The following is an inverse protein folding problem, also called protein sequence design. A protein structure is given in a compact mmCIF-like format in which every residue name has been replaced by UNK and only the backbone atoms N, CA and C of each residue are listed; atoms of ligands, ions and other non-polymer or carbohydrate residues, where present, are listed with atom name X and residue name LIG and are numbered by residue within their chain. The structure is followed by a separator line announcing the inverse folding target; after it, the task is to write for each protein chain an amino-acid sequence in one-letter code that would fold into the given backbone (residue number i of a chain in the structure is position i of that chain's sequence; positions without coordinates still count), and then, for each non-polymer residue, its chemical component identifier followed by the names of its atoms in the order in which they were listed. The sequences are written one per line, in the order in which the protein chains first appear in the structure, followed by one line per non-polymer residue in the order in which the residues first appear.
data_IF_197526320968
#
_entry.id   IF_197526320968
#
_cell.length_a   1.000
_cell.length_b   1.000
_cell.length_c   1.000
_cell.angle_alpha   90.00
_cell.angle_beta   90.00
_cell.angle_gamma   90.00
#
_symmetry.space_group_name_H-M   'P 1'
#
loop_
_entity.id
_entity.type
_entity.pdbx_description
1 polymer ?
#
# COMPACT_ATOMS: atom_id res chain seq x y z
N UNK A 1 -26.79 61.12 -43.46
CA UNK A 1 -27.19 59.97 -44.08
C UNK A 1 -25.91 59.22 -44.59
N UNK A 2 -25.86 57.52 -44.29
CA UNK A 2 -24.88 56.94 -44.81
C UNK A 2 -23.79 56.18 -44.12
N UNK A 3 -24.15 54.88 -43.40
CA UNK A 3 -22.71 53.81 -42.75
C UNK A 3 -21.80 53.85 -43.59
N UNK A 4 -20.71 53.62 -42.76
CA UNK A 4 -20.07 52.76 -41.68
C UNK A 4 -18.88 51.94 -41.23
N UNK A 5 -17.96 51.91 -40.60
CA UNK A 5 -16.90 50.69 -40.39
C UNK A 5 -16.26 50.07 -41.66
N UNK A 6 -14.75 49.72 -41.40
CA UNK A 6 -14.17 49.65 -40.48
C UNK A 6 -12.92 49.53 -40.56
N UNK A 7 -11.47 50.44 -40.12
CA UNK A 7 -10.38 50.15 -40.06
C UNK A 7 -9.41 49.12 -40.22
N UNK A 8 -8.28 48.87 -40.39
CA UNK A 8 -7.21 48.36 -39.77
C UNK A 8 -6.22 49.50 -39.80
N UNK A 9 -5.16 49.44 -38.98
CA UNK A 9 -3.86 49.33 -39.63
C UNK A 9 -2.68 48.97 -39.17
N UNK A 10 -1.57 48.36 -39.29
CA UNK A 10 -0.34 47.77 -39.29
C UNK A 10 0.60 48.93 -38.49
N UNK A 11 1.51 48.64 -37.38
CA UNK A 11 2.52 49.25 -37.14
C UNK A 11 3.21 49.37 -37.68
N UNK A 12 4.68 50.71 -37.81
CA UNK A 12 6.04 50.22 -36.61
C UNK A 12 6.33 51.16 -36.12
N UNK A 13 7.99 51.73 -36.06
CA UNK A 13 8.50 51.66 -34.67
C UNK A 13 9.33 53.19 -34.07
N UNK A 14 10.62 53.41 -33.68
CA UNK A 14 11.31 52.95 -32.39
C UNK A 14 12.02 53.84 -31.42
N UNK A 15 12.89 54.23 -31.10
CA UNK A 15 12.69 54.42 -29.39
C UNK A 15 14.10 55.40 -29.33
N UNK A 16 14.89 56.31 -28.25
CA UNK A 16 15.84 56.20 -27.16
C UNK A 16 15.84 56.28 -25.83
N UNK A 17 16.34 55.29 -25.34
CA UNK A 17 17.93 55.28 -24.13
C UNK A 17 18.01 56.68 -23.26
N UNK A 18 18.69 56.28 -22.21
CA UNK A 18 19.76 56.91 -21.25
C UNK A 18 19.64 56.53 -19.62
N UNK A 19 20.79 56.13 -19.12
CA UNK A 19 21.52 56.62 -17.89
C UNK A 19 21.20 55.62 -16.69
N UNK A 20 22.08 55.71 -15.62
CA UNK A 20 22.55 54.92 -14.63
C UNK A 20 22.50 55.52 -13.22
N UNK A 21 22.38 54.89 -12.07
CA UNK A 21 23.10 54.65 -11.06
C UNK A 21 22.64 54.35 -9.36
N UNK A 22 23.58 54.02 -8.95
CA UNK A 22 23.75 53.77 -6.67
C UNK A 22 22.73 53.38 -6.08
N UNK A 23 23.31 52.21 -5.45
CA UNK A 23 23.07 51.72 -4.10
C UNK A 23 22.32 52.14 -3.46
N UNK A 24 21.31 51.64 -2.31
CA UNK A 24 21.41 51.07 -0.69
C UNK A 24 20.96 50.13 -0.19
N UNK A 25 21.20 48.77 0.27
CA UNK A 25 20.72 48.07 1.65
C UNK A 25 20.93 48.54 2.71
N UNK A 26 20.85 48.46 4.15
CA UNK A 26 19.79 47.06 4.06
C UNK A 26 18.71 47.45 5.27
N UNK A 27 18.09 46.34 5.99
CA UNK A 27 17.26 46.22 6.90
C UNK A 27 15.93 45.83 7.33
N UNK A 28 15.77 44.90 7.12
CA UNK A 28 14.53 44.13 8.47
C UNK A 28 12.78 44.96 8.30
N UNK A 29 11.97 44.56 7.93
CA UNK A 29 10.93 44.17 8.99
C UNK A 29 9.88 43.04 8.70
N UNK A 30 9.65 41.88 9.58
CA UNK A 30 8.84 40.50 9.55
C UNK A 30 7.07 41.07 9.07
N UNK A 31 7.32 41.04 8.13
CA UNK A 31 5.60 41.32 7.84
C UNK A 31 5.58 39.81 7.12
N UNK A 32 4.59 39.21 8.16
CA UNK A 32 4.03 38.35 8.04
C UNK A 32 2.21 38.47 7.49
N UNK A 33 2.38 38.91 5.91
CA UNK A 33 0.86 38.92 5.85
C UNK A 33 0.31 37.61 5.31
N UNK A 34 -0.36 36.79 6.91
CA UNK A 34 -1.33 36.02 7.15
C UNK A 34 -2.07 36.59 5.84
N UNK A 35 -2.30 35.42 4.60
CA UNK A 35 -2.88 35.34 3.91
C UNK A 35 -4.23 34.47 4.55
N UNK A 36 -5.45 35.22 4.93
CA UNK A 36 -6.57 34.53 5.49
C UNK A 36 -7.46 33.26 4.34
N UNK A 37 -6.80 32.53 4.99
CA UNK A 37 -7.25 30.88 4.65
C UNK A 37 -8.71 30.69 5.32
N UNK A 38 -9.91 30.61 4.38
CA UNK A 38 -11.00 30.11 4.90
C UNK A 38 -10.92 29.19 5.40
N UNK A 39 -11.02 29.01 6.63
CA UNK A 39 -10.83 27.54 7.44
C UNK A 39 -12.28 26.99 6.71
N UNK A 40 -11.72 25.92 5.63
CA UNK A 40 -12.26 24.61 5.68
C UNK A 40 -12.31 24.09 6.70
N UNK A 41 -13.60 23.12 7.03
CA UNK A 41 -13.71 21.99 7.88
C UNK A 41 -12.28 20.79 7.53
N UNK A 42 -11.63 20.96 6.59
CA UNK A 42 -10.52 20.39 6.14
C UNK A 42 -9.36 20.86 5.75
N UNK A 43 -7.66 20.44 6.24
CA UNK A 43 -6.76 20.92 5.72
C UNK A 43 -6.85 20.22 4.22
N UNK A 44 -6.60 21.87 3.22
CA UNK A 44 -6.52 21.80 1.79
C UNK A 44 -5.17 22.38 1.29
N UNK A 45 -4.10 21.41 0.79
CA UNK A 45 -3.07 21.87 0.76
C UNK A 45 -2.62 22.44 -0.94
N UNK A 46 -2.57 23.54 -1.03
CA UNK A 46 -2.40 23.80 -2.53
C UNK A 46 -1.38 23.48 -3.52
N UNK A 47 -0.20 22.67 -3.18
CA UNK A 47 0.81 21.65 -3.19
C UNK A 47 -0.29 20.47 -4.16
N UNK A 48 0.04 20.71 -5.19
CA UNK A 48 -0.49 18.59 -5.64
C UNK A 48 0.82 17.27 -5.10
N UNK A 49 0.26 16.85 -4.25
CA UNK A 49 0.67 15.61 -3.70
C UNK A 49 1.23 14.96 -4.96
N UNK A 50 2.18 14.27 -4.81
CA UNK A 50 3.13 13.28 -5.97
C UNK A 50 2.25 11.99 -5.84
N UNK A 51 0.94 11.91 -6.28
CA UNK A 51 0.29 10.75 -6.27
C UNK A 51 0.85 10.45 -7.53
N UNK A 52 1.48 8.99 -7.41
CA UNK A 52 1.95 7.96 -8.74
C UNK A 52 0.68 7.77 -9.49
N UNK A 53 -0.33 8.89 -9.90
CA UNK A 53 -1.39 9.04 -11.31
C UNK A 53 -0.72 8.08 -12.07
N UNK A 54 -1.05 7.20 -12.43
CA UNK A 54 -0.84 5.75 -13.71
C UNK A 54 0.77 5.14 -13.63
N UNK A 55 1.67 5.46 -13.15
CA UNK A 55 2.92 4.82 -12.96
C UNK A 55 2.94 3.89 -12.42
N UNK A 56 2.96 2.51 -12.48
CA UNK A 56 3.59 1.36 -11.29
C UNK A 56 4.62 1.92 -11.28
N UNK A 57 5.21 1.61 -9.65
CA UNK A 57 6.55 1.97 -9.75
C UNK A 57 7.58 1.40 -10.30
N UNK A 58 8.97 1.78 -10.95
CA UNK A 58 9.39 0.99 -11.74
C UNK A 58 10.25 -0.13 -11.21
N UNK A 59 9.19 -1.63 -12.07
CA UNK A 59 9.70 -2.80 -11.77
C UNK A 59 11.12 -2.89 -11.71
N UNK A 60 12.18 -3.45 -10.48
CA UNK A 60 13.45 -3.73 -10.99
C UNK A 60 13.26 -4.87 -12.43
N UNK A 61 12.63 -5.34 -12.89
CA UNK A 61 12.49 -6.12 -13.50
C UNK A 61 12.19 -5.69 -15.00
N UNK A 62 11.73 -4.05 -14.81
CA UNK A 62 11.53 -3.70 -16.10
C UNK A 62 12.75 -2.28 -16.66
N UNK A 63 13.56 -2.42 -15.85
CA UNK A 63 15.24 -2.04 -16.73
C UNK A 63 15.33 -3.33 -17.78
N UNK A 64 15.40 -2.73 -18.88
CA UNK A 64 15.83 -3.90 -19.65
C UNK A 64 17.08 -3.98 -19.38
N UNK A 65 17.87 -4.84 -18.82
CA UNK A 65 19.20 -5.17 -18.21
C UNK A 65 19.72 -4.40 -19.20
N UNK A 66 20.85 -3.78 -19.04
CA UNK A 66 21.96 -3.30 -20.25
C UNK A 66 22.00 -4.32 -20.78
N UNK A 67 21.65 -4.48 -22.23
CA UNK A 67 21.74 -5.31 -22.76
C UNK A 67 23.30 -5.41 -23.70
N UNK A 68 24.31 -6.00 -22.34
CA UNK A 68 25.50 -6.58 -22.91
C UNK A 68 24.31 -7.66 -23.13
N UNK A 69 24.68 -8.01 -24.44
CA UNK A 69 24.92 -9.34 -25.43
C UNK A 69 25.99 -10.44 -24.17
N UNK A 70 25.73 -10.20 -22.99
CA UNK A 70 26.28 -11.23 -22.06
C UNK A 70 25.75 -12.65 -23.04
N UNK A 71 26.71 -12.94 -23.86
CA UNK A 71 26.46 -14.38 -24.44
C UNK A 71 26.42 -15.29 -23.59
N UNK A 72 25.31 -15.72 -22.65
CA UNK A 72 24.81 -16.93 -21.48
C UNK A 72 25.42 -18.14 -22.48
N UNK A 73 26.36 -18.43 -22.30
CA UNK A 73 26.37 -19.86 -22.81
C UNK A 73 25.11 -21.14 -22.62
N UNK A 74 24.26 -20.74 -23.46
CA UNK A 74 23.08 -21.60 -23.30
C UNK A 74 23.02 -22.83 -23.84
N UNK A 75 23.30 -23.95 -22.61
CA UNK A 75 23.77 -25.21 -23.60
C UNK A 75 22.17 -25.77 -24.85
N UNK A 76 22.48 -25.87 -25.61
CA UNK A 76 21.67 -26.42 -27.35
C UNK A 76 21.48 -28.24 -27.13
N UNK A 77 20.25 -28.26 -27.11
CA UNK A 77 20.47 -29.87 -27.55
C UNK A 77 19.98 -30.08 -29.17
N UNK A 78 20.18 -31.21 -29.56
CA UNK A 78 20.23 -31.93 -30.71
C UNK A 78 19.44 -33.04 -30.85
N UNK A 79 18.84 -33.11 -32.06
CA UNK A 79 18.02 -34.23 -32.03
C UNK A 79 18.81 -35.41 -32.39
N UNK A 80 19.30 -36.71 -32.03
CA UNK A 80 20.09 -37.41 -32.25
C UNK A 80 19.53 -38.72 -32.16
N UNK A 81 19.22 -39.39 -33.95
CA UNK A 81 18.14 -40.81 -33.59
C UNK A 81 19.16 -41.96 -33.60
N UNK A 82 18.79 -42.76 -32.40
CA UNK A 82 19.72 -43.71 -32.29
C UNK A 82 19.02 -45.04 -33.02
N UNK A 83 19.76 -46.13 -33.49
CA UNK A 83 18.93 -47.24 -33.36
C UNK A 83 18.80 -48.27 -32.76
N UNK A 84 17.84 -48.90 -31.75
CA UNK A 84 18.03 -50.09 -30.64
C UNK A 84 19.48 -50.60 -31.40
N UNK A 85 20.12 -51.53 -30.10
CA UNK A 85 21.09 -52.32 -29.95
C UNK A 85 20.48 -54.00 -30.58
N UNK A 86 20.94 -54.24 -30.96
CA UNK A 86 21.12 -55.75 -31.21
C UNK A 86 20.93 -57.05 -29.94
N UNK A 87 20.78 -58.30 -29.84
CA UNK A 87 20.52 -58.77 -28.63
C UNK A 87 21.77 -59.00 -28.32
N UNK A 88 22.94 -59.22 -28.48
CA UNK A 88 24.14 -59.69 -28.91
C UNK A 88 24.90 -58.30 -28.19
N UNK A 89 24.91 -57.10 -28.87
CA UNK A 89 25.85 -56.09 -28.45
C UNK A 89 25.05 -55.54 -27.10
N UNK A 90 23.54 -56.00 -26.79
CA UNK A 90 23.26 -55.36 -25.63
C UNK A 90 24.07 -56.13 -24.50
N UNK A 91 24.43 -57.57 -24.87
CA UNK A 91 24.68 -58.39 -23.91
C UNK A 91 26.14 -57.77 -23.58
N UNK A 92 26.51 -57.10 -24.02
CA UNK A 92 27.98 -56.71 -24.09
C UNK A 92 28.08 -55.49 -23.31
N UNK A 93 26.77 -54.61 -22.74
CA UNK A 93 27.18 -53.57 -22.36
C UNK A 93 27.87 -54.21 -21.16
N UNK A 94 28.31 -53.42 -20.02
CA UNK A 94 29.49 -53.81 -19.01
C UNK A 94 28.43 -52.79 -17.97
N UNK A 95 27.93 -51.91 -17.60
CA UNK A 95 26.84 -51.63 -16.47
C UNK A 95 25.85 -52.45 -16.24
N UNK A 96 25.53 -53.19 -14.81
CA UNK A 96 24.08 -53.94 -14.95
C UNK A 96 23.06 -52.81 -14.73
N UNK A 97 22.12 -52.85 -15.27
CA UNK A 97 20.60 -51.81 -15.25
C UNK A 97 19.41 -52.26 -14.65
N UNK A 98 19.44 -54.13 -13.54
CA UNK A 98 18.58 -53.22 -12.53
C UNK A 98 18.20 -52.48 -11.40
N UNK A 99 17.39 -52.88 -11.12
CA UNK A 99 16.83 -51.86 -9.99
C UNK A 99 17.56 -51.98 -8.43
N UNK A 100 18.72 -53.04 -7.95
CA UNK A 100 19.01 -52.98 -6.91
C UNK A 100 20.28 -52.19 -7.45
N UNK A 101 20.75 -52.54 -8.61
CA UNK A 101 22.06 -50.80 -8.71
C UNK A 101 21.92 -50.05 -8.30
N UNK A 102 20.70 -49.23 -8.77
CA UNK A 102 20.35 -47.89 -9.01
C UNK A 102 19.75 -47.88 -6.86
N UNK A 103 18.74 -48.46 -6.47
CA UNK A 103 18.56 -48.58 -4.87
C UNK A 103 20.08 -47.81 -4.00
N UNK A 104 21.00 -49.42 -4.20
CA UNK A 104 22.48 -49.29 -4.15
C UNK A 104 22.74 -47.97 -3.91
N UNK A 105 23.33 -47.80 -5.36
CA UNK A 105 23.57 -46.62 -5.62
C UNK A 105 23.49 -45.14 -4.84
N UNK A 106 22.13 -45.29 -5.08
CA UNK A 106 21.68 -44.08 -4.45
C UNK A 106 20.96 -44.13 -2.92
N UNK A 107 21.14 -45.15 -1.93
CA UNK A 107 20.59 -45.78 -0.86
C UNK A 107 21.55 -44.00 -0.08
N UNK A 108 22.12 -44.02 0.28
CA UNK A 108 23.27 -42.85 1.01
C UNK A 108 22.93 -41.87 0.54
N UNK A 109 22.53 -40.99 -0.73
CA UNK A 109 22.46 -39.66 -1.07
C UNK A 109 20.64 -39.59 -0.27
N UNK A 110 19.98 -40.79 -0.60
CA UNK A 110 18.60 -40.46 -0.05
C UNK A 110 18.42 -40.70 1.50
N UNK A 111 19.10 -41.43 2.61
CA UNK A 111 19.40 -41.03 4.08
C UNK A 111 19.67 -39.71 4.31
N UNK A 112 20.98 -39.47 3.47
CA UNK A 112 21.47 -38.58 3.74
C UNK A 112 20.19 -37.07 3.47
N UNK A 113 19.60 -37.05 2.42
CA UNK A 113 18.59 -35.91 2.29
C UNK A 113 17.19 -36.03 3.62
N UNK A 114 16.93 -37.36 3.51
CA UNK A 114 15.93 -37.72 4.60
C UNK A 114 16.46 -37.07 6.26
N UNK A 115 17.72 -37.29 6.65
CA UNK A 115 18.66 -36.81 7.42
C UNK A 115 19.04 -35.13 7.70
N UNK A 116 18.93 -34.59 6.71
CA UNK A 116 18.85 -33.06 6.49
C UNK A 116 17.38 -32.12 6.72
N UNK A 117 16.58 -33.24 5.98
CA UNK A 117 14.91 -32.88 5.85
C UNK A 117 14.50 -33.00 7.82
N UNK A 118 15.23 -33.94 8.48
CA UNK A 118 14.78 -34.22 9.81
C UNK A 118 15.37 -32.97 10.83
N UNK A 119 16.63 -32.82 10.28
CA UNK A 119 17.57 -31.63 11.29
C UNK A 119 16.82 -30.44 11.01
N UNK A 120 17.06 -29.85 9.59
CA UNK A 120 16.08 -28.51 9.22
C UNK A 120 14.80 -28.62 10.07
N UNK A 121 13.67 -29.54 9.87
CA UNK A 121 12.32 -29.65 11.16
C UNK A 121 12.64 -29.25 12.15
N UNK A 122 13.64 -30.22 12.46
CA UNK A 122 13.63 -29.72 14.05
C UNK A 122 14.24 -28.26 14.70
N UNK A 123 15.41 -27.92 13.70
CA UNK A 123 15.71 -26.33 13.62
C UNK A 123 14.98 -25.13 13.42
N UNK A 124 13.70 -25.42 12.52
CA UNK A 124 12.79 -24.65 12.48
C UNK A 124 11.84 -24.51 13.30
N UNK A 125 11.59 -25.61 14.14
CA UNK A 125 10.78 -25.92 15.66
C UNK A 125 11.23 -24.71 16.37
N UNK A 126 12.43 -25.31 17.25
CA UNK A 126 13.27 -24.42 17.86
C UNK A 126 13.09 -23.16 17.41
N UNK A 127 13.71 -22.36 16.37
CA UNK A 127 13.51 -21.06 16.35
C UNK A 127 12.23 -20.39 16.40
N UNK A 128 11.46 -21.34 15.76
CA UNK A 128 9.49 -20.54 15.88
C UNK A 128 9.86 -20.99 18.02
N UNK A 129 9.97 -21.19 18.17
CA UNK A 129 9.51 -22.02 19.50
C UNK A 129 10.12 -20.60 20.77
N UNK A 130 11.36 -19.88 20.10
CA UNK A 130 12.32 -19.13 20.39
C UNK A 130 11.67 -17.52 19.97
N UNK A 131 11.07 -17.23 18.85
CA UNK A 131 10.56 -16.37 18.32
C UNK A 131 9.15 -16.07 18.86
N UNK A 132 8.68 -17.27 19.25
CA UNK A 132 7.27 -17.31 20.03
C UNK A 132 7.52 -16.67 21.35
N UNK A 133 9.04 -17.03 22.25
CA UNK A 133 9.06 -16.97 23.50
C UNK A 133 9.15 -15.01 23.50
N UNK A 134 10.42 -14.59 22.46
CA UNK A 134 10.73 -13.51 22.66
C UNK A 134 9.32 -12.29 22.24
N UNK A 135 8.46 -13.22 21.62
CA UNK A 135 7.15 -11.97 20.99
C UNK A 135 6.69 -12.16 22.28
N UNK A 136 6.30 -12.88 23.44
CA UNK A 136 5.66 -12.59 24.47
C UNK A 136 6.33 -12.04 25.11
N UNK A 137 7.53 -11.97 25.74
CA UNK A 137 8.47 -10.98 26.38
C UNK A 137 8.10 -9.68 26.10
N UNK A 138 8.41 -9.22 24.53
CA UNK A 138 8.33 -7.98 24.48
C UNK A 138 7.11 -7.20 24.07
N UNK A 139 5.83 -8.03 24.22
CA UNK A 139 4.57 -7.99 24.12
C UNK A 139 4.40 -7.14 26.02
N UNK A 140 5.31 -8.43 26.73
CA UNK A 140 5.18 -8.16 28.28
C UNK A 140 5.68 -6.69 28.33
N UNK A 141 6.81 -6.27 27.59
CA UNK A 141 7.50 -4.97 27.51
C UNK A 141 6.72 -4.00 27.42
N UNK A 142 6.04 -3.73 25.96
CA UNK A 142 5.30 -3.07 25.44
C UNK A 142 4.11 -2.46 26.62
N UNK A 143 3.37 -3.58 27.15
CA UNK A 143 2.22 -3.52 27.67
C UNK A 143 2.46 -3.36 29.50
N UNK A 144 4.23 -3.06 29.83
CA UNK A 144 4.74 -2.89 30.59
C UNK A 144 4.77 -0.83 30.80
N UNK A 145 5.08 -0.60 30.03
CA UNK A 145 4.30 0.87 29.95
C UNK A 145 3.06 0.98 30.81
N UNK A 146 3.02 1.24 31.93
CA UNK A 146 1.74 1.20 33.26
C UNK A 146 1.16 2.58 32.21
N UNK A 147 0.34 2.18 31.39
CA UNK A 147 -1.13 3.38 31.49
C UNK A 147 -1.62 3.61 32.98
N UNK A 148 -1.57 4.95 33.13
CA UNK A 148 -1.59 5.14 34.33
C UNK A 148 -2.86 4.37 35.28
N UNK A 149 -3.27 3.69 35.80
CA UNK A 149 -4.29 2.95 36.40
C UNK A 149 -5.51 4.10 36.48
N UNK A 150 -6.30 4.15 35.66
CA UNK A 150 -7.33 5.02 36.02
C UNK A 150 -8.54 4.49 36.51
N UNK A 151 -8.32 4.81 37.68
CA UNK A 151 -8.91 4.33 39.17
C UNK A 151 -10.18 4.92 38.94
N UNK A 152 -10.31 6.21 38.61
CA UNK A 152 -11.46 6.97 38.45
C UNK A 152 -11.52 8.03 37.01
N UNK A 153 -12.52 7.58 36.42
CA UNK A 153 -13.27 8.59 35.15
C UNK A 153 -13.53 9.80 35.72
N UNK A 154 -13.59 10.33 37.05
CA UNK A 154 -13.61 11.26 37.57
C UNK A 154 -12.86 12.47 37.97
N UNK A 155 -12.84 13.73 37.55
CA UNK A 155 -11.40 14.28 38.08
C UNK A 155 -11.20 14.61 39.12
N UNK A 156 -9.97 14.49 39.91
CA UNK A 156 -9.41 14.84 40.64
C UNK A 156 -10.37 15.97 41.80
N UNK A 157 -10.74 15.72 43.06
CA UNK A 157 -11.08 17.02 43.81
C UNK A 157 -10.17 18.34 43.99
N UNK A 158 -9.05 17.90 44.27
CA UNK A 158 -7.78 19.04 44.44
C UNK A 158 -7.84 19.39 43.24
N UNK A 159 -8.31 19.14 41.86
CA UNK A 159 -8.19 19.68 40.80
C UNK A 159 -9.05 20.71 40.23
N UNK A 160 -10.22 20.92 40.50
CA UNK A 160 -10.78 21.63 40.35
C UNK A 160 -10.68 23.35 40.53
N UNK A 161 -10.30 23.88 39.61
CA UNK A 161 -9.96 25.15 39.52
C UNK A 161 -11.35 26.34 39.41
N UNK A 162 -12.18 25.83 38.90
CA UNK A 162 -13.42 26.61 38.83
C UNK A 162 -15.02 25.96 38.61
N UNK A 163 -15.97 26.42 38.85
CA UNK A 163 -17.27 26.26 38.58
C UNK A 163 -17.75 26.58 37.33
N UNK A 164 -18.24 26.11 36.70
CA UNK A 164 -18.66 26.83 35.58
C UNK A 164 -20.35 26.87 35.32
N UNK A 165 -21.14 28.05 35.87
CA UNK A 165 -22.85 28.33 35.79
C UNK A 165 -22.78 28.59 34.29
N UNK A 166 -23.82 27.60 33.24
CA UNK A 166 -23.95 27.71 32.21
C UNK A 166 -25.37 27.72 32.07
N UNK A 167 -26.53 28.74 31.83
CA UNK A 167 -27.49 29.10 32.11
C UNK A 167 -28.74 28.10 31.38
N UNK A 168 -28.01 27.46 30.45
CA UNK A 168 -28.55 26.13 30.10
C UNK A 168 -27.61 24.53 29.90
N UNK A 169 -28.69 23.76 30.57
CA UNK A 169 -27.69 22.09 31.08
C UNK A 169 -27.92 21.20 29.61
N UNK A 170 -26.62 21.07 29.61
CA UNK A 170 -26.70 20.24 28.18
C UNK A 170 -26.92 18.94 27.95
N UNK A 171 -27.52 18.37 27.18
CA UNK A 171 -28.27 16.96 26.69
C UNK A 171 -26.49 16.04 27.04
N UNK A 172 -26.47 15.40 27.88
CA UNK A 172 -25.32 14.48 28.37
C UNK A 172 -25.07 13.20 27.96
N UNK A 173 -24.04 12.40 27.34
CA UNK A 173 -23.61 11.30 27.50
C UNK A 173 -22.51 10.99 27.62
N UNK A 174 -22.42 9.60 28.14
CA UNK A 174 -21.29 9.66 28.74
C UNK A 174 -19.90 10.65 29.59
N UNK A 175 -20.87 11.15 30.43
CA UNK A 175 -20.25 12.67 31.17
C UNK A 175 -19.75 13.91 30.04
N UNK A 176 -20.06 13.28 29.14
CA UNK A 176 -19.84 14.96 27.72
C UNK A 176 -20.89 15.53 27.11
N UNK A 177 -21.17 16.81 27.04
CA UNK A 177 -22.30 17.13 26.36
C UNK A 177 -22.15 16.62 24.98
N UNK A 178 -23.21 16.44 24.18
CA UNK A 178 -23.65 15.80 22.86
C UNK A 178 -23.18 17.09 21.79
N UNK A 179 -22.78 16.86 20.77
CA UNK A 179 -22.36 17.67 19.80
C UNK A 179 -23.33 17.35 18.91
N UNK A 180 -23.50 18.92 18.07
CA UNK A 180 -24.89 19.22 17.17
C UNK A 180 -24.22 18.20 15.64
N UNK A 181 -25.16 17.13 15.76
CA UNK A 181 -25.18 16.71 14.21
C UNK A 181 -25.99 16.96 13.18
N UNK A 182 -25.47 17.50 12.48
CA UNK A 182 -25.54 17.47 10.71
C UNK A 182 -27.07 16.48 10.70
N UNK A 183 -28.49 16.60 10.43
CA UNK A 183 -29.21 15.21 9.61
C UNK A 183 -28.35 14.70 8.82
N UNK A 184 -28.35 12.97 8.81
CA UNK A 184 -27.73 12.31 7.27
C UNK A 184 -28.57 10.92 7.63
N UNK A 185 -28.54 10.45 6.35
CA UNK A 185 -29.02 8.79 6.62
C UNK A 185 -27.65 8.23 6.91
N UNK A 186 -28.37 7.51 7.99
CA UNK A 186 -26.99 6.23 8.00
C UNK A 186 -26.73 4.96 7.52
N UNK A 187 -25.40 5.01 7.03
CA UNK A 187 -24.61 4.90 6.24
C UNK A 187 -23.46 3.40 6.61
N UNK A 188 -23.08 2.49 6.16
CA UNK A 188 -22.19 1.40 7.06
C UNK A 188 -21.08 1.89 6.00
N UNK A 189 -19.57 2.47 6.94
CA UNK A 189 -18.39 2.31 6.12
C UNK A 189 -17.71 2.06 5.42
N UNK A 190 -18.03 0.30 5.53
CA UNK A 190 -17.66 -0.39 4.76
C UNK A 190 -18.13 -0.57 3.68
N UNK A 191 -19.11 -0.05 3.30
CA UNK A 191 -20.55 -0.54 1.77
C UNK A 191 -20.14 0.72 0.98
N UNK A 192 -19.09 0.28 -0.19
CA UNK A 192 -18.88 1.04 -0.74
C UNK A 192 -19.93 1.85 -1.86
N UNK A 193 -20.05 2.86 -2.35
CA UNK A 193 -21.27 2.98 -3.33
C UNK A 193 -21.73 2.11 -4.09
N UNK A 194 -20.74 1.69 -5.15
CA UNK A 194 -21.15 0.38 -5.79
C UNK A 194 -21.36 -0.77 -5.02
N UNK A 195 -21.57 -0.95 -3.80
CA UNK A 195 -22.00 -2.02 -3.13
C UNK A 195 -23.67 -1.42 -2.90
N UNK A 196 -23.96 -0.40 -2.66
CA UNK A 196 -25.29 -0.01 -2.29
C UNK A 196 -26.36 0.09 -3.44
N UNK A 197 -25.63 0.56 -5.05
CA UNK A 197 -25.96 0.70 -5.87
C UNK A 197 -26.79 -1.48 -6.64
N UNK A 198 -26.01 -2.25 -6.17
CA UNK A 198 -26.19 -3.43 -6.65
C UNK A 198 -27.75 -3.90 -5.65
N UNK A 199 -27.53 -3.62 -4.32
CA UNK A 199 -29.12 -3.78 -3.36
C UNK A 199 -30.81 -3.31 -3.83
N UNK A 200 -30.07 -2.22 -4.31
CA UNK A 200 -31.53 -1.21 -5.24
C UNK A 200 -32.57 -2.41 -6.56
N UNK A 201 -31.27 -2.80 -6.93
CA UNK A 201 -31.55 -3.42 -8.49
C UNK A 201 -31.78 -4.99 -8.72
N UNK A 202 -31.65 -5.20 -7.61
CA UNK A 202 -32.46 -7.27 -7.35
C UNK A 202 -33.74 -7.21 -6.68
N UNK A 203 -34.71 -5.94 -7.28
CA UNK A 203 -36.11 -6.63 -7.64
C UNK A 203 -36.61 -6.83 -8.93
N UNK A 204 -35.99 -8.04 -9.21
CA UNK A 204 -36.71 -8.99 -10.14
C UNK A 204 -37.75 -9.37 -9.59
N UNK A 205 -38.93 -9.16 -10.27
CA UNK A 205 -40.31 -9.53 -10.00
C UNK A 205 -40.07 -11.47 -10.34
N UNK A 206 -40.35 -11.93 -9.60
CA UNK A 206 -40.88 -14.07 -9.66
C UNK A 206 -41.60 -13.64 -10.09
N UNK A 207 -41.99 -14.74 -11.01
CA UNK A 207 -42.91 -14.95 -12.17
C UNK A 207 -44.12 -15.89 -10.91
N UNK A 208 -45.41 -15.19 -10.74
CA UNK A 208 -46.02 -16.42 -9.92
C UNK A 208 -45.97 -17.56 -10.39
N UNK A 209 -46.08 -18.65 -9.80
CA UNK A 209 -46.31 -19.64 -9.98
C UNK A 209 -47.68 -20.02 -9.25
N UNK A 210 -48.43 -20.43 -10.08
CA UNK A 210 -50.06 -20.27 -10.42
C UNK A 210 -50.17 -21.99 -9.59
N UNK A 211 -50.25 -22.36 -8.98
CA UNK A 211 -51.28 -23.68 -8.13
C UNK A 211 -52.29 -24.03 -9.23
N UNK A 212 -51.89 -25.41 -9.81
CA UNK A 212 -52.76 -26.69 -10.43
C UNK A 212 -53.53 -27.26 -9.32
N UNK A 213 -54.97 -26.87 -9.12
CA UNK A 213 -55.83 -27.75 -8.58
C UNK A 213 -55.83 -29.56 -8.39
#
# INVERSE_FOLDING_TARGET
MGRSRRGQPRSPPPPPQDGPDLKEEPQEEMGLVLSHSEELPYLATTEMYLCCWHQPPPSPWRESSPVHEDTVAVPSWRESILEPLGQKESSDIPECLDDNVFLKRHSKLELDEKRRKRWDIQRIREQRMFQRLQQRMNRRKVIQESEPELLSFYPDLEDVESVMVTPFLPVVAFGRPLPNLKPQNFDLPWLDERSRFRAEMTKKRTPHRTCRK
#
